data_IF_894687365827
#
_entry.id   IF_894687365827
#
_cell.length_a   1.000
_cell.length_b   1.000
_cell.length_c   1.000
_cell.angle_alpha   90.00
_cell.angle_beta   90.00
_cell.angle_gamma   90.00
#
_symmetry.space_group_name_H-M   'P 1'
#
loop_
_entity.id
_entity.type
_entity.pdbx_description
1 polymer ?
#
# COMPACT_ATOMS: atom_id res chain seq x y z
N UNK A 1 -2.41 20.95 -4.70
CA UNK A 1 -1.14 20.12 -3.60
C UNK A 1 -2.14 18.90 -2.50
N UNK A 2 -1.46 18.31 -2.17
CA UNK A 2 -2.33 17.34 -0.89
C UNK A 2 -2.35 17.87 0.19
N UNK A 3 -3.73 17.50 0.66
CA UNK A 3 -4.27 18.27 2.31
C UNK A 3 -3.01 17.50 3.51
N UNK A 4 -3.49 18.54 4.54
CA UNK A 4 -2.19 17.43 5.83
C UNK A 4 -2.70 15.64 5.82
N UNK A 5 -2.46 14.75 6.12
CA UNK A 5 -2.34 13.63 5.93
C UNK A 5 -3.56 13.39 7.17
N UNK A 6 -4.25 12.86 6.72
CA UNK A 6 -5.23 12.09 8.24
C UNK A 6 -4.38 11.22 9.63
N UNK A 7 -3.30 10.44 8.62
CA UNK A 7 -3.07 9.64 9.48
C UNK A 7 -1.29 9.59 9.05
N UNK A 8 -0.67 9.54 9.61
CA UNK A 8 0.88 9.58 9.65
C UNK A 8 1.33 8.16 10.55
N UNK A 9 2.26 7.16 10.22
CA UNK A 9 2.72 6.11 11.32
C UNK A 9 3.50 5.27 10.49
N UNK A 10 4.04 4.63 11.36
CA UNK A 10 5.05 3.20 11.05
C UNK A 10 4.84 1.84 10.73
N UNK A 11 5.52 1.52 9.65
CA UNK A 11 4.94 0.03 9.05
C UNK A 11 6.60 -0.95 9.17
N UNK A 12 6.46 -2.07 9.59
CA UNK A 12 7.86 -2.85 9.25
C UNK A 12 7.51 -3.29 7.84
N UNK A 13 8.87 -3.64 7.02
CA UNK A 13 9.09 -4.11 5.81
C UNK A 13 8.40 -6.02 5.92
N UNK A 14 8.17 -6.61 4.93
CA UNK A 14 7.95 -7.58 5.17
C UNK A 14 8.83 -8.52 4.44
N UNK A 15 9.85 -7.46 3.81
CA UNK A 15 11.08 -7.95 3.78
C UNK A 15 11.82 -8.38 4.86
N UNK A 16 12.04 -7.16 5.52
CA UNK A 16 13.29 -7.57 6.59
C UNK A 16 13.00 -6.81 7.83
N UNK A 17 11.86 -6.31 8.60
CA UNK A 17 11.22 -5.53 9.56
C UNK A 17 11.50 -4.03 9.31
N UNK A 18 12.50 -3.75 7.98
CA UNK A 18 12.69 -2.50 8.25
C UNK A 18 11.06 -1.17 8.16
N UNK A 19 11.73 0.04 8.77
CA UNK A 19 10.44 0.75 9.27
C UNK A 19 10.32 1.87 8.55
N UNK A 20 9.51 1.69 7.68
CA UNK A 20 8.84 3.01 7.00
C UNK A 20 8.38 3.99 7.91
N UNK A 21 8.09 5.20 7.18
CA UNK A 21 7.27 6.03 7.19
C UNK A 21 6.10 6.61 6.32
N UNK A 22 5.18 6.16 6.74
CA UNK A 22 3.46 6.10 6.16
C UNK A 22 2.75 7.09 6.27
N UNK A 23 1.93 7.30 5.37
CA UNK A 23 0.82 8.75 5.44
C UNK A 23 -0.43 8.50 4.80
N UNK A 24 -1.91 8.14 5.02
CA UNK A 24 -3.08 8.18 4.44
C UNK A 24 -3.83 9.81 4.35
N UNK A 25 -4.26 9.71 3.34
CA UNK A 25 -5.50 10.86 3.32
C UNK A 25 -6.77 10.37 2.89
N UNK A 26 -7.67 10.43 3.82
CA UNK A 26 -9.34 10.26 3.53
C UNK A 26 -9.75 11.57 2.52
N UNK A 27 -10.38 10.93 1.35
CA UNK A 27 -11.35 11.13 0.28
C UNK A 27 -12.35 12.24 1.07
N UNK A 28 -12.96 12.95 0.50
CA UNK A 28 -13.91 14.14 1.09
C UNK A 28 -15.44 12.61 1.19
N UNK A 29 -15.70 12.10 0.34
CA UNK A 29 -16.33 11.06 1.21
C UNK A 29 -16.40 10.17 2.33
N UNK A 30 -15.24 9.95 3.09
CA UNK A 30 -15.43 9.86 4.89
C UNK A 30 -15.21 11.12 5.28
N UNK A 31 -15.53 12.59 5.08
CA UNK A 31 -15.53 13.39 5.38
C UNK A 31 -17.25 13.49 6.68
N UNK A 32 -16.87 14.16 7.88
CA UNK A 32 -18.15 14.17 8.61
C UNK A 32 -19.07 15.31 7.82
N UNK A 33 -19.28 15.60 6.95
CA UNK A 33 -19.98 16.80 6.26
C UNK A 33 -21.32 15.88 5.51
N UNK A 34 -22.01 16.12 6.00
CA UNK A 34 -23.11 15.64 5.61
C UNK A 34 -23.64 15.29 4.09
N UNK A 35 -23.24 16.44 3.11
CA UNK A 35 -22.54 16.43 1.89
C UNK A 35 -21.81 15.43 1.19
N UNK A 36 -21.29 14.30 2.24
CA UNK A 36 -20.49 13.68 1.60
C UNK A 36 -20.63 12.73 1.14
N UNK A 37 -20.50 12.35 -0.28
CA UNK A 37 -21.22 10.90 -1.11
C UNK A 37 -20.61 10.04 0.01
N UNK A 38 -21.26 8.60 -0.12
CA UNK A 38 -20.70 7.04 0.53
C UNK A 38 -19.41 7.07 0.14
N UNK A 39 -18.45 6.43 0.94
CA UNK A 39 -17.42 6.00 0.30
C UNK A 39 -17.27 5.13 -0.28
N UNK A 40 -16.99 4.77 -1.60
CA UNK A 40 -17.27 3.55 -2.54
C UNK A 40 -15.74 2.42 -2.21
N UNK A 41 -15.13 2.84 -0.85
CA UNK A 41 -13.65 1.98 -0.80
C UNK A 41 -12.68 1.62 -1.87
N UNK A 42 -12.80 2.89 -2.74
CA UNK A 42 -11.37 2.87 -3.48
C UNK A 42 -10.10 3.48 -2.77
N UNK A 43 -9.23 2.94 -2.98
CA UNK A 43 -7.93 3.24 -2.79
C UNK A 43 -6.91 3.19 -3.35
N UNK A 44 -5.35 3.95 -3.25
CA UNK A 44 -4.54 3.82 -4.24
C UNK A 44 -2.97 4.27 -3.33
N UNK A 45 -2.19 3.85 -3.70
CA UNK A 45 -0.71 3.62 -3.07
C UNK A 45 -0.24 4.82 -4.13
N UNK A 46 0.79 6.09 -4.02
CA UNK A 46 1.53 6.25 -4.70
C UNK A 46 3.01 6.35 -4.30
N UNK A 47 3.69 5.78 -5.12
CA UNK A 47 4.85 5.26 -4.80
C UNK A 47 6.42 6.58 -5.26
N UNK A 48 7.28 6.93 -4.33
CA UNK A 48 8.15 8.54 -4.82
C UNK A 48 8.97 8.02 -5.70
N UNK A 49 9.73 8.72 -6.06
CA UNK A 49 11.01 8.64 -6.71
C UNK A 49 12.33 8.38 -6.12
N UNK A 50 13.37 7.90 -6.42
CA UNK A 50 14.89 7.81 -6.53
C UNK A 50 15.25 7.98 -4.89
N UNK A 51 15.61 7.75 -4.00
CA UNK A 51 15.49 7.58 -2.53
C UNK A 51 17.22 8.30 -2.64
N UNK A 52 17.81 7.68 -2.79
CA UNK A 52 19.51 8.43 -3.20
C UNK A 52 19.61 9.81 -3.39
N UNK A 53 18.72 10.40 -4.64
CA UNK A 53 18.84 11.77 -5.45
C UNK A 53 17.96 12.36 -4.67
N UNK A 54 17.47 12.35 -3.25
CA UNK A 54 16.65 13.23 -2.69
C UNK A 54 15.06 12.68 -2.64
N UNK A 55 14.38 12.11 -3.40
CA UNK A 55 13.28 11.01 -3.52
C UNK A 55 12.92 10.97 -2.65
N UNK A 56 11.08 11.46 -2.31
CA UNK A 56 10.49 11.25 -0.77
C UNK A 56 9.26 11.19 -1.43
N UNK A 57 8.12 11.17 -0.44
CA UNK A 57 6.59 11.30 -0.81
C UNK A 57 6.29 12.58 -0.55
N UNK A 58 7.23 13.75 -0.29
CA UNK A 58 6.66 15.18 -0.43
C UNK A 58 7.37 15.61 -1.76
N UNK A 59 7.85 14.74 -2.75
CA UNK A 59 8.00 14.71 -4.33
C UNK A 59 6.69 15.85 -5.07
N UNK A 60 6.92 16.81 -5.58
CA UNK A 60 5.89 17.59 -6.01
C UNK A 60 5.08 16.69 -7.25
N UNK A 61 5.60 15.93 -7.66
CA UNK A 61 5.12 15.36 -8.51
C UNK A 61 4.06 13.94 -7.63
N UNK A 62 4.52 13.61 -6.88
CA UNK A 62 3.63 12.53 -6.36
C UNK A 62 2.63 13.53 -5.60
N UNK A 63 2.97 14.08 -5.25
CA UNK A 63 2.20 15.67 -4.39
C UNK A 63 0.66 15.41 -5.80
N UNK A 64 1.28 16.00 -6.95
CA UNK A 64 0.21 16.56 -7.88
C UNK A 64 -0.60 15.39 -8.33
N UNK A 65 0.08 13.85 -8.59
CA UNK A 65 -0.86 12.61 -8.72
C UNK A 65 -2.04 12.30 -7.68
N UNK A 66 -1.18 12.45 -6.34
CA UNK A 66 -2.25 11.94 -5.45
C UNK A 66 -3.58 12.79 -4.82
N UNK A 67 -3.19 14.31 -5.19
CA UNK A 67 -3.98 15.19 -5.22
C UNK A 67 -4.87 14.74 -6.37
N UNK A 68 -4.75 14.83 -7.67
CA UNK A 68 -5.65 14.04 -8.73
C UNK A 68 -6.65 13.27 -8.14
N UNK A 69 -6.01 11.42 -7.86
CA UNK A 69 -5.96 10.48 -7.42
C UNK A 69 -7.58 11.04 -6.13
N UNK A 70 -6.85 11.45 -4.97
CA UNK A 70 -7.84 12.13 -4.27
C UNK A 70 -9.16 12.74 -4.42
N UNK A 71 -9.05 13.85 -5.36
CA UNK A 71 -10.29 14.82 -6.21
C UNK A 71 -11.14 13.29 -6.57
N UNK A 72 -11.04 12.75 -7.47
CA UNK A 72 -11.33 11.70 -7.82
C UNK A 72 -12.13 11.03 -6.79
N UNK A 73 -11.79 10.59 -5.48
CA UNK A 73 -12.75 9.96 -4.69
C UNK A 73 -11.58 8.57 -3.70
N UNK A 74 -10.49 8.71 -4.74
CA UNK A 74 -9.54 7.15 -3.81
C UNK A 74 -9.53 7.85 -2.09
N UNK A 75 -8.86 6.39 -1.34
CA UNK A 75 -8.75 7.04 -0.57
C UNK A 75 -6.66 6.96 -0.47
N UNK A 76 -5.95 7.79 -0.38
CA UNK A 76 -4.53 7.51 -0.53
C UNK A 76 -3.71 7.22 0.59
N UNK A 77 -2.21 6.02 -0.11
CA UNK A 77 -1.68 6.24 0.52
C UNK A 77 0.07 6.68 0.34
N UNK A 78 0.38 7.34 1.00
CA UNK A 78 2.15 8.03 0.43
C UNK A 78 3.08 7.33 1.12
N UNK A 79 4.10 6.44 0.88
CA UNK A 79 5.30 6.38 1.88
C UNK A 79 6.33 6.71 1.63
N UNK A 80 7.77 6.37 2.58
CA UNK A 80 9.02 6.48 2.38
C UNK A 80 9.60 5.10 2.05
N UNK A 81 10.12 4.64 1.08
CA UNK A 81 10.99 3.59 0.85
C UNK A 81 12.20 3.37 1.93
N UNK A 82 12.41 2.28 1.71
CA UNK A 82 13.73 2.32 2.69
C UNK A 82 15.26 3.21 2.15
N UNK A 83 15.39 3.97 3.16
CA UNK A 83 16.97 4.96 3.14
C UNK A 83 15.93 6.60 2.76
N UNK A 84 14.80 6.62 2.24
CA UNK A 84 14.44 8.13 2.24
C UNK A 84 13.81 8.51 3.78
N UNK A 85 14.05 9.62 3.69
CA UNK A 85 13.80 10.65 4.61
C UNK A 85 13.49 9.92 6.32
N UNK A 86 12.66 9.75 7.01
CA UNK A 86 12.50 9.15 8.46
C UNK A 86 12.34 7.55 7.92
N UNK A 87 12.26 7.01 6.85
CA UNK A 87 12.37 5.20 6.55
C UNK A 87 13.85 4.92 7.07
N UNK A 88 14.20 3.66 7.65
CA UNK A 88 15.07 3.39 8.15
C UNK A 88 15.48 2.95 6.99
N UNK A 89 16.98 2.05 7.11
CA UNK A 89 17.71 1.29 6.19
C UNK A 89 18.45 1.87 5.09
N UNK A 90 18.34 1.17 3.72
CA UNK A 90 19.08 2.29 2.67
C UNK A 90 18.35 1.03 1.33
N UNK A 91 18.64 2.42 0.56
CA UNK A 91 17.99 1.83 -1.23
C UNK A 91 19.00 0.90 -1.63
N UNK A 92 18.22 -0.42 -2.08
CA UNK A 92 18.89 -0.95 -2.99
C UNK A 92 18.67 -1.33 -4.61
N UNK A 93 19.75 -1.80 -4.95
CA UNK A 93 19.64 -1.77 -6.51
C UNK A 93 18.87 -2.58 -6.97
N UNK A 94 18.55 -3.89 -6.79
CA UNK A 94 17.75 -4.48 -6.91
C UNK A 94 16.54 -4.53 -7.21
N UNK A 95 15.91 -3.84 -6.28
CA UNK A 95 14.76 -3.40 -6.19
C UNK A 95 13.52 -4.42 -5.00
N UNK A 96 14.27 -5.63 -4.70
CA UNK A 96 13.80 -6.61 -4.15
C UNK A 96 12.96 -6.43 -2.94
N UNK A 97 14.09 -5.86 -1.31
CA UNK A 97 13.31 -5.00 -0.56
C UNK A 97 12.55 -3.84 -0.50
N UNK A 98 12.83 -2.56 -1.96
CA UNK A 98 11.83 -1.55 -1.88
C UNK A 98 10.20 -2.36 -2.00
N UNK A 99 10.05 -3.36 -3.22
CA UNK A 99 9.17 -4.60 -3.68
C UNK A 99 8.45 -4.97 -2.34
N UNK A 100 9.00 -5.10 -1.30
CA UNK A 100 8.71 -5.41 0.23
C UNK A 100 8.32 -4.26 1.01
N UNK A 101 9.13 -3.55 0.99
CA UNK A 101 8.53 -2.00 1.23
C UNK A 101 7.01 -1.79 0.72
N UNK A 102 6.86 -2.13 -0.49
CA UNK A 102 5.22 -1.57 -1.16
C UNK A 102 4.76 -2.59 -0.29
N UNK A 103 4.52 -3.63 -0.45
CA UNK A 103 4.05 -4.86 0.00
C UNK A 103 3.27 -4.70 0.80
N UNK A 104 4.32 -4.05 2.15
CA UNK A 104 3.91 -3.99 3.64
C UNK A 104 3.06 -3.44 3.54
N UNK A 105 3.09 -1.63 2.89
CA UNK A 105 1.99 -0.50 2.82
C UNK A 105 0.51 -1.36 1.66
N UNK A 106 0.47 -2.13 0.91
CA UNK A 106 -0.53 -2.87 0.51
C UNK A 106 -1.07 -3.58 0.69
N UNK A 107 -0.95 -4.65 1.84
CA UNK A 107 -1.55 -5.32 3.01
C UNK A 107 -1.97 -4.50 4.03
N UNK A 108 -1.14 -3.32 4.42
CA UNK A 108 -1.96 -2.27 5.26
C UNK A 108 -2.99 -1.50 4.84
N UNK A 109 -3.02 -1.03 3.35
CA UNK A 109 -4.63 -1.04 2.63
C UNK A 109 -5.42 -1.03 2.99
N UNK A 110 -5.46 -2.63 2.32
CA UNK A 110 -6.20 -3.42 2.05
C UNK A 110 -6.94 -4.00 3.37
N UNK A 111 -6.35 -4.31 4.63
CA UNK A 111 -7.02 -4.43 5.73
C UNK A 111 -7.54 -3.44 6.07
N UNK A 112 -7.07 -2.32 6.19
CA UNK A 112 -7.32 -0.74 6.88
C UNK A 112 -8.63 -0.41 6.10
N UNK A 113 -9.15 -0.50 4.50
CA UNK A 113 -9.80 -0.46 3.86
C UNK A 113 -11.11 -1.38 4.53
N UNK A 114 -10.59 -2.50 4.47
CA UNK A 114 -11.79 -3.62 4.76
C UNK A 114 -12.31 -3.37 6.36
N UNK A 115 -11.42 -2.38 7.49
CA UNK A 115 -12.12 -2.54 8.80
C UNK A 115 -12.62 -1.19 8.83
N UNK A 116 -12.36 -0.09 7.79
CA UNK A 116 -12.61 1.34 7.88
C UNK A 116 -14.70 1.18 7.54
N UNK A 117 -15.56 1.07 8.16
CA UNK A 117 -16.33 1.42 8.40
C UNK A 117 -17.46 2.79 9.35
N UNK A 118 -17.29 3.66 8.25
CA UNK A 118 -17.64 4.99 8.60
C UNK A 118 -19.07 5.14 8.76
N UNK A 119 -19.52 4.26 8.55
CA UNK A 119 -21.25 4.49 8.49
C UNK A 119 -21.68 3.24 9.68
N UNK A 120 -20.78 2.12 10.34
CA UNK A 120 -21.46 1.43 10.89
C UNK A 120 -22.27 0.32 10.54
N UNK A 121 -22.19 0.12 8.83
CA UNK A 121 -23.12 -0.84 8.18
C UNK A 121 -22.94 -2.37 8.15
N UNK A 122 -21.47 -2.55 8.69
CA UNK A 122 -20.79 -4.17 9.15
C UNK A 122 -21.53 -4.64 10.36
N UNK A 123 -21.56 -3.33 11.08
CA UNK A 123 -22.27 -3.76 12.52
C UNK A 123 -23.87 -4.15 12.28
N UNK A 124 -24.22 -3.80 11.03
CA UNK A 124 -26.14 -3.66 11.35
C UNK A 124 -26.26 -4.73 10.16
N UNK A 125 -25.42 -5.67 10.15
CA UNK A 125 -25.41 -7.32 9.16
C UNK A 125 -25.38 -7.03 8.17
N UNK A 126 -25.39 -5.76 7.46
CA UNK A 126 -25.37 -5.75 5.73
C UNK A 126 -24.13 -6.53 5.24
N UNK A 127 -23.87 -7.69 5.10
CA UNK A 127 -22.78 -8.25 4.63
C UNK A 127 -23.83 -8.77 3.07
N UNK A 128 -23.76 -8.18 2.10
CA UNK A 128 -23.96 -8.41 0.72
C UNK A 128 -22.58 -9.45 -0.24
N UNK A 129 -22.64 -10.70 -0.36
CA UNK A 129 -22.42 -11.75 -1.00
C UNK A 129 -22.09 -10.64 -2.15
N UNK A 130 -21.55 -9.65 -2.38
CA UNK A 130 -20.90 -9.39 -3.98
C UNK A 130 -19.82 -10.26 -4.84
N UNK A 131 -20.48 -11.11 -5.45
CA UNK A 131 -19.88 -11.87 -7.07
C UNK A 131 -18.60 -11.33 -7.22
N UNK A 132 -18.01 -12.18 -8.15
CA UNK A 132 -16.42 -11.44 -8.47
C UNK A 132 -16.44 -10.49 -9.45
N UNK A 133 -17.46 -10.15 -10.14
CA UNK A 133 -17.38 -9.58 -11.55
C UNK A 133 -18.80 -8.44 -11.32
N UNK A 134 -18.83 -7.78 -10.16
CA UNK A 134 -19.75 -6.69 -10.16
C UNK A 134 -19.38 -5.06 -10.21
N UNK A 135 -19.44 -4.41 -11.49
CA UNK A 135 -19.20 -3.50 -11.65
C UNK A 135 -19.01 -2.37 -10.25
N UNK A 136 -19.30 -2.51 -9.37
CA UNK A 136 -19.23 -2.10 -8.08
C UNK A 136 -17.99 -2.49 -7.36
N UNK A 137 -16.84 -3.67 -7.75
CA UNK A 137 -16.33 -3.78 -7.00
C UNK A 137 -14.55 -2.66 -6.63
N UNK A 138 -14.56 -1.96 -5.71
CA UNK A 138 -14.18 -1.15 -5.24
C UNK A 138 -12.38 -1.68 -6.26
N UNK A 139 -12.07 -0.25 -6.23
CA UNK A 139 -10.06 -0.64 -7.16
C UNK A 139 -9.79 -0.31 -6.07
N UNK A 140 -8.44 -1.09 -6.28
CA UNK A 140 -7.22 -0.67 -5.31
C UNK A 140 -5.95 -0.61 -6.62
N UNK A 141 -5.43 0.89 -6.81
CA UNK A 141 -4.41 1.05 -7.62
C UNK A 141 -3.07 1.29 -7.00
N UNK A 142 -2.41 0.89 -7.88
CA UNK A 142 -0.74 0.60 -7.38
C UNK A 142 -0.10 1.53 -8.01
N UNK A 143 0.39 3.01 -7.63
CA UNK A 143 0.99 3.80 -8.82
C UNK A 143 1.99 3.66 -8.11
N UNK A 144 2.95 4.55 -8.98
CA UNK A 144 4.79 4.86 -8.98
C UNK A 144 4.83 6.10 -9.48
N UNK A 145 5.71 6.55 -9.32
CA UNK A 145 6.71 7.57 -10.17
C UNK A 145 8.11 7.41 -9.91
N UNK A 146 8.73 7.54 -11.45
CA UNK A 146 10.52 7.23 -11.68
C UNK A 146 10.70 5.70 -10.73
N UNK A 147 11.80 5.92 -9.67
CA UNK A 147 12.14 4.69 -9.47
C UNK A 147 10.84 3.92 -8.39
N UNK A 148 10.11 4.46 -8.25
CA UNK A 148 8.49 4.10 -7.51
C UNK A 148 7.55 3.32 -8.56
N UNK A 149 7.74 3.56 -9.95
CA UNK A 149 6.77 3.39 -10.84
C UNK A 149 8.19 1.59 -11.28
N UNK A 150 9.42 1.66 -11.37
CA UNK A 150 9.72 0.54 -11.46
C UNK A 150 9.64 -0.59 -10.69
N UNK A 151 9.62 -0.22 -9.22
CA UNK A 151 9.13 -1.36 -8.00
C UNK A 151 7.58 -1.01 -8.37
N UNK A 152 6.53 -0.51 -8.82
CA UNK A 152 5.41 -0.62 -8.94
C UNK A 152 5.11 -2.02 -10.30
N UNK A 153 5.96 -2.21 -11.10
CA UNK A 153 5.72 -2.89 -12.40
C UNK A 153 6.38 -4.35 -11.65
N UNK A 154 7.42 -3.96 -10.69
CA UNK A 154 7.64 -5.64 -10.85
C UNK A 154 6.92 -5.99 -9.45
N UNK A 155 6.42 -5.36 -8.84
CA UNK A 155 5.15 -6.20 -7.82
C UNK A 155 4.39 -7.28 -8.13
N UNK A 156 4.64 -8.64 -7.24
CA UNK A 156 3.83 -9.37 -7.84
C UNK A 156 2.49 -9.50 -7.98
N UNK A 157 1.67 -10.22 -8.51
CA UNK A 157 -0.07 -10.18 -8.88
C UNK A 157 -0.51 -9.85 -7.21
N UNK A 158 -1.77 -9.09 -6.84
CA UNK A 158 -2.19 -8.63 -5.07
C UNK A 158 -2.62 -9.28 -4.76
N UNK A 159 -3.47 -10.81 -5.79
CA UNK A 159 -3.49 -12.01 -4.68
C UNK A 159 -2.21 -12.75 -3.85
N UNK A 160 -1.13 -12.32 -4.78
CA UNK A 160 0.14 -13.32 -4.43
C UNK A 160 0.47 -12.14 -3.09
N UNK A 161 0.70 -11.13 -3.57
CA UNK A 161 0.67 -10.13 -2.37
C UNK A 161 -0.55 -10.16 -1.14
N UNK A 162 -1.28 -10.50 -1.08
CA UNK A 162 -2.66 -10.96 -0.02
C UNK A 162 -2.10 -12.16 0.90
N UNK A 163 -2.16 -12.85 0.04
CA UNK A 163 -1.67 -14.34 0.64
C UNK A 163 -0.53 -14.37 1.81
N UNK A 164 -0.11 -13.44 1.90
CA UNK A 164 1.34 -12.76 2.82
C UNK A 164 0.61 -12.81 4.22
N UNK A 165 -0.30 -11.81 4.18
CA UNK A 165 -1.34 -11.54 4.87
C UNK A 165 -2.56 -12.36 5.52
N UNK A 166 -2.79 -13.44 4.75
CA UNK A 166 -4.37 -14.08 4.60
C UNK A 166 -3.77 -14.72 6.24
N UNK A 167 -3.02 -15.83 6.57
CA UNK A 167 -2.74 -16.32 8.26
C UNK A 167 -1.75 -16.55 9.11
N UNK A 168 -0.80 -15.02 8.80
CA UNK A 168 0.78 -14.64 9.22
C UNK A 168 0.83 -15.49 10.74
N UNK A 169 2.32 -15.55 10.95
CA UNK A 169 3.14 -15.79 12.12
C UNK A 169 2.28 -14.74 13.19
N UNK A 170 2.04 -14.59 14.63
CA UNK A 170 1.88 -13.21 15.11
C UNK A 170 3.07 -12.56 15.38
N UNK A 171 4.58 -13.02 14.77
CA UNK A 171 5.56 -12.47 15.09
C UNK A 171 5.90 -11.71 14.46
N UNK A 172 5.20 -11.61 13.20
CA UNK A 172 6.16 -11.68 11.90
C UNK A 172 5.16 -9.77 11.75
N UNK A 173 6.30 -9.27 10.69
CA UNK A 173 5.70 -7.68 9.94
C UNK A 173 4.32 -7.60 9.50
N UNK A 174 3.70 -9.15 8.86
CA UNK A 174 2.69 -9.21 8.20
C UNK A 174 1.27 -9.22 9.10
N UNK A 175 1.65 -9.86 10.21
CA UNK A 175 0.55 -10.06 11.53
C UNK A 175 0.71 -8.31 12.47
N UNK A 176 1.62 -7.67 12.38
CA UNK A 176 1.77 -6.50 13.17
C UNK A 176 1.03 -5.55 12.00
N UNK A 177 1.39 -5.81 10.81
CA UNK A 177 1.04 -4.33 10.21
C UNK A 177 -1.07 -4.94 9.72
N UNK A 178 -1.29 -6.00 9.71
CA UNK A 178 -3.15 -6.28 9.71
C UNK A 178 -3.35 -5.61 10.94
N UNK A 179 -2.87 -6.06 12.27
CA UNK A 179 -3.39 -5.28 13.21
C UNK A 179 -3.13 -4.11 13.43
N UNK A 180 -1.93 -2.95 13.02
CA UNK A 180 -2.18 -1.73 13.11
C UNK A 180 -3.26 -0.92 11.83
N UNK A 181 -3.34 -1.92 10.77
CA UNK A 181 -4.79 -1.33 9.77
C UNK A 181 -6.31 -1.74 10.97
N UNK A 182 -6.07 -2.71 11.58
CA UNK A 182 -7.39 -3.22 12.06
C UNK A 182 -7.28 -1.73 13.33
N UNK A 183 -6.05 -1.49 14.28
CA UNK A 183 -6.43 -0.56 15.35
C UNK A 183 -6.82 1.09 14.78
N UNK A 184 -6.18 1.50 13.33
CA UNK A 184 -6.20 2.55 13.30
C UNK A 184 -7.16 2.62 12.19
N UNK A 185 -8.16 1.84 11.83
CA UNK A 185 -9.25 2.11 11.27
C UNK A 185 -10.76 1.80 12.25
N UNK A 186 -10.19 0.97 13.06
CA UNK A 186 -11.39 1.05 14.57
C UNK A 186 -11.37 2.70 15.51
N UNK A 187 -10.03 3.25 15.34
CA UNK A 187 -9.86 4.48 15.65
C UNK A 187 -10.52 5.42 14.86
N UNK A 188 -10.45 5.30 13.57
CA UNK A 188 -11.11 6.32 12.85
C UNK A 188 -12.75 5.96 12.75
N UNK A 189 -13.20 5.06 13.16
CA UNK A 189 -14.72 5.15 13.26
C UNK A 189 -15.17 5.45 14.02
N UNK A 190 -14.67 5.24 15.32
CA UNK A 190 -14.74 5.77 16.14
C UNK A 190 -15.16 7.24 16.20
N UNK A 191 -13.81 8.08 15.83
CA UNK A 191 -13.84 9.59 15.62
C UNK A 191 -15.14 10.09 15.07
N UNK A 192 -15.13 9.32 13.25
CA UNK A 192 -16.15 9.51 12.43
C UNK A 192 -17.44 9.56 13.09
N UNK A 193 -18.02 8.34 14.22
CA UNK A 193 -19.13 8.64 14.56
C UNK A 193 -19.07 8.95 15.40
N UNK A 194 -18.44 9.98 16.46
CA UNK A 194 -18.54 11.36 17.21
C UNK A 194 -18.81 12.21 16.61
N UNK A 195 -17.71 12.22 15.19
CA UNK A 195 -17.98 13.76 14.55
C UNK A 195 -19.27 13.83 14.30
N UNK A 196 -20.14 12.72 13.29
CA UNK A 196 -21.72 13.19 12.74
C UNK A 196 -22.17 13.38 13.64
N UNK A 197 -22.05 12.56 15.07
CA UNK A 197 -23.26 12.93 16.15
C UNK A 197 -23.11 13.95 16.71
N UNK A 198 -22.12 14.52 17.27
CA UNK A 198 -22.06 16.00 17.70
C UNK A 198 -22.68 17.06 16.56
N UNK A 199 -22.36 16.68 15.32
CA UNK A 199 -23.03 17.78 14.40
C UNK A 199 -24.93 17.48 13.96
N UNK A 200 -25.35 16.64 14.08
CA UNK A 200 -26.47 15.90 14.74
C UNK A 200 -27.34 16.57 16.29
N UNK A 201 -26.39 17.11 17.13
CA UNK A 201 -26.99 17.57 18.16
C UNK A 201 -26.32 19.46 18.42
N UNK A 202 -26.34 19.99 17.14
CA UNK A 202 -25.35 21.09 17.23
C UNK A 202 -26.56 21.59 16.12
N UNK A 203 -27.99 22.75 17.52
CA UNK A 203 -28.74 23.82 16.46
C UNK A 203 -28.49 24.61 15.37
N UNK A 204 -28.79 24.39 14.51
CA UNK A 204 -28.40 25.55 13.60
C UNK A 204 -29.28 26.82 13.52
N UNK A 205 -28.39 27.37 14.71
CA UNK A 205 -29.27 28.85 14.90
C UNK A 205 -27.91 29.71 13.55
N UNK A 206 -27.97 30.63 12.63
CA UNK A 206 -27.42 31.47 12.23
C UNK A 206 -27.26 32.79 13.11
N UNK A 207 -26.59 33.19 14.29
CA UNK A 207 -26.19 34.14 15.03
C UNK A 207 -24.53 34.57 15.12
N UNK A 208 -24.42 35.23 14.03
CA UNK A 208 -23.19 36.42 14.28
C UNK A 208 -22.99 36.42 16.03
N UNK A 209 -21.95 36.63 16.33
CA UNK A 209 -21.71 37.36 17.19
C UNK A 209 -20.88 37.80 17.75
N UNK A 210 -20.46 39.28 17.53
CA UNK A 210 -19.27 40.38 17.18
C UNK A 210 -19.43 40.53 19.06
N UNK A 211 -18.27 40.35 19.84
CA UNK A 211 -17.58 40.44 20.74
C UNK A 211 -16.14 41.32 20.74
N UNK A 212 -15.94 42.44 20.61
CA UNK A 212 -14.43 42.60 20.84
C UNK A 212 -13.51 42.80 21.95
N UNK A 213 -12.34 43.50 21.97
CA UNK A 213 -11.44 43.95 23.45
C UNK A 213 -10.35 43.25 22.81
N UNK A 214 -9.40 43.57 22.18
CA UNK A 214 -8.38 44.62 22.58
C UNK A 214 -7.57 44.70 23.82
N UNK A 215 -6.29 43.88 23.38
CA UNK A 215 -5.11 44.70 23.55
C UNK A 215 -3.99 43.85 22.96
N UNK A 216 -3.04 43.60 22.25
CA UNK A 216 -1.72 43.44 22.14
C UNK A 216 -0.78 42.59 21.50
N UNK A 217 -0.72 42.84 20.36
CA UNK A 217 1.21 42.13 19.64
C UNK A 217 1.22 41.10 19.53
N UNK A 218 1.55 41.55 18.40
CA UNK A 218 2.92 40.15 17.93
C UNK A 218 2.53 38.93 16.84
N UNK A 219 2.23 38.97 15.88
CA UNK A 219 2.20 37.92 15.10
C UNK A 219 3.98 37.78 14.76
N UNK A 220 4.11 36.48 15.08
CA UNK A 220 5.36 35.75 14.39
C UNK A 220 4.79 34.63 13.58
N UNK A 221 5.07 34.33 12.41
CA UNK A 221 4.76 33.09 11.68
C UNK A 221 5.62 32.14 11.92
N UNK A 222 5.90 31.10 12.74
CA UNK A 222 6.39 29.79 12.54
C UNK A 222 5.57 28.77 12.26
N UNK A 223 5.96 28.74 10.61
CA UNK A 223 5.93 26.82 10.61
C UNK A 223 5.91 25.97 11.57
N UNK A 224 4.98 25.23 11.81
CA UNK A 224 5.12 24.35 12.48
C UNK A 224 4.26 23.00 12.06
N UNK A 225 5.29 22.39 10.82
CA UNK A 225 4.99 21.22 10.47
C UNK A 225 5.46 20.06 11.86
N UNK A 226 4.35 19.09 12.55
CA UNK A 226 4.49 18.66 13.56
C UNK A 226 5.57 17.35 13.82
N UNK A 227 6.51 17.68 14.35
CA UNK A 227 7.14 16.19 14.28
C UNK A 227 6.62 15.01 15.45
N UNK A 228 6.99 13.98 14.33
CA UNK A 228 6.28 12.67 15.29
C UNK A 228 6.84 12.99 16.83
N UNK A 229 5.84 13.16 17.49
CA UNK A 229 5.87 12.57 19.20
C UNK A 229 5.88 11.22 19.47
N UNK A 230 7.45 10.81 20.04
CA UNK A 230 7.71 9.38 20.42
C UNK A 230 6.11 9.16 21.29
N UNK A 231 5.21 9.87 21.78
CA UNK A 231 4.32 9.36 22.62
C UNK A 231 3.30 9.27 21.44
N UNK A 232 2.94 9.16 20.38
CA UNK A 232 1.82 8.69 19.39
C UNK A 232 2.37 7.72 18.72
N UNK A 233 3.51 6.93 18.76
CA UNK A 233 3.77 5.78 17.93
C UNK A 233 4.03 4.91 19.55
N UNK A 234 4.07 4.96 20.39
CA UNK A 234 4.43 4.54 21.84
C UNK A 234 2.08 3.21 21.80
N UNK A 235 1.52 5.00 21.49
CA UNK A 235 0.11 4.69 21.21
C UNK A 235 -0.31 3.48 20.58
N UNK A 236 0.18 3.40 19.46
CA UNK A 236 0.34 2.70 18.26
C UNK A 236 0.53 1.16 18.57
N UNK A 237 1.49 1.24 19.71
CA UNK A 237 2.44 -0.25 19.79
C UNK A 237 1.46 -0.73 20.63
N UNK A 238 1.12 -0.11 22.29
CA UNK A 238 -0.28 -0.27 22.98
C UNK A 238 -1.07 -1.38 21.95
N UNK A 239 -2.00 -0.60 21.34
CA UNK A 239 -3.08 -0.43 20.77
C UNK A 239 -3.26 -2.01 19.95
N UNK A 240 -2.06 -2.39 19.22
CA UNK A 240 -1.67 -3.35 18.89
C UNK A 240 -1.37 -4.98 20.09
N UNK A 241 -0.20 -4.15 20.59
CA UNK A 241 -0.18 -5.19 21.68
C UNK A 241 -2.15 -5.74 22.54
N UNK A 242 -2.41 -4.80 22.95
CA UNK A 242 -3.96 -4.93 22.94
C UNK A 242 -4.95 -5.68 22.35
N UNK A 243 -4.35 -5.73 20.99
CA UNK A 243 -5.77 -6.34 20.07
C UNK A 243 -4.64 -7.90 19.97
N UNK A 244 -3.04 -8.24 19.74
CA UNK A 244 -2.98 -9.42 20.20
C UNK A 244 -3.31 -10.38 21.54
N UNK A 245 -3.55 -9.57 22.49
CA UNK A 245 -4.13 -10.34 23.63
C UNK A 245 -5.74 -10.88 23.58
N UNK A 246 -6.42 -9.53 23.07
CA UNK A 246 -7.95 -10.09 22.46
C UNK A 246 -7.52 -11.15 22.09
N UNK A 247 -7.28 -11.44 21.06
CA UNK A 247 -7.35 -12.58 19.73
C UNK A 247 -6.29 -13.80 20.96
N UNK A 248 -5.43 -13.76 21.36
CA UNK A 248 -5.17 -14.76 22.22
C UNK A 248 -6.32 -15.38 22.95
N UNK A 249 -7.09 -14.28 23.52
CA UNK A 249 -8.22 -14.49 24.68
C UNK A 249 -9.72 -15.46 24.27
N UNK A 250 -9.91 -14.58 22.38
CA UNK A 250 -10.84 -15.12 21.94
C UNK A 250 -10.80 -16.72 21.19
N UNK A 251 -9.23 -17.26 21.40
CA UNK A 251 -8.92 -18.67 21.46
C UNK A 251 -8.86 -19.63 22.21
N UNK A 252 -8.51 -18.97 23.67
CA UNK A 252 -8.60 -19.81 25.06
C UNK A 252 -9.93 -19.82 25.57
N UNK A 253 -10.92 -18.85 25.21
CA UNK A 253 -12.59 -19.28 25.48
C UNK A 253 -13.23 -20.29 24.72
N UNK A 254 -12.33 -20.21 23.21
CA UNK A 254 -13.20 -21.57 22.00
C UNK A 254 -12.60 -22.85 22.81
N UNK A 255 -11.22 -22.71 23.13
CA UNK A 255 -10.74 -23.88 23.70
C UNK A 255 -11.07 -24.57 24.97
N UNK A 256 -12.09 -23.75 25.51
CA UNK A 256 -12.12 -24.14 27.38
C UNK A 256 -14.35 -24.75 27.25
N UNK A 257 -14.52 -24.28 25.83
CA UNK A 257 -16.16 -24.66 25.13
C UNK A 257 -16.19 -25.85 24.58
N UNK A 258 -14.89 -26.64 23.81
CA UNK A 258 -15.03 -28.37 23.56
C UNK A 258 -14.95 -29.16 24.56
N UNK A 259 -14.36 -29.05 25.68
CA UNK A 259 -13.83 -30.18 26.53
C UNK A 259 -14.73 -30.06 28.09
N UNK A 260 -16.38 -30.01 27.47
CA UNK A 260 -17.20 -29.83 28.79
C UNK A 260 -17.96 -30.72 28.20
N UNK A 261 -17.55 -32.40 28.25
CA UNK A 261 -18.46 -33.41 27.99
C UNK A 261 -18.40 -34.73 28.64
N UNK A 262 -18.41 -35.69 29.54
CA UNK A 262 -18.22 -37.04 30.10
C UNK A 262 -17.37 -36.59 31.12
N UNK A 263 -17.88 -37.32 32.46
CA UNK A 263 -17.73 -38.42 33.24
C UNK A 263 -16.53 -38.48 34.13
N UNK A 264 -16.03 -37.99 34.91
CA UNK A 264 -16.33 -38.88 36.35
C UNK A 264 -15.12 -40.30 36.65
N UNK A 265 -14.02 -40.07 37.24
CA UNK A 265 -13.78 -40.88 38.08
C UNK A 265 -12.49 -42.45 37.54
N UNK A 266 -11.46 -42.38 37.60
CA UNK A 266 -10.67 -43.40 38.41
C UNK A 266 -8.72 -42.89 38.69
N UNK A 267 -8.56 -43.00 39.56
CA UNK A 267 -7.26 -42.73 40.44
C UNK A 267 -6.26 -43.73 39.43
N UNK A 268 -5.46 -43.89 39.07
CA UNK A 268 -4.29 -44.78 38.19
C UNK A 268 -2.57 -43.49 38.62
N UNK A 269 -2.08 -43.92 39.18
CA UNK A 269 -0.82 -43.43 39.74
C UNK A 269 0.21 -43.49 38.53
N UNK A 270 0.68 -42.33 37.73
CA UNK A 270 1.65 -42.79 36.77
C UNK A 270 2.83 -41.77 37.21
N UNK A 271 3.76 -42.23 36.94
CA UNK A 271 5.52 -42.11 36.88
C UNK A 271 6.02 -40.72 36.18
N UNK A 272 6.47 -40.16 36.49
CA UNK A 272 6.63 -38.55 35.62
C UNK A 272 7.52 -38.76 33.94
N UNK A 273 6.83 -39.17 33.17
CA UNK A 273 7.47 -38.94 31.62
C UNK A 273 7.74 -37.52 31.61
N UNK A 274 9.31 -37.52 31.35
CA UNK A 274 10.01 -36.05 30.98
C UNK A 274 9.03 -35.80 29.66
N UNK A 275 8.28 -34.40 30.15
CA UNK A 275 7.65 -34.05 28.95
C UNK A 275 8.74 -33.32 27.45
N UNK A 276 8.65 -33.92 26.92
CA UNK A 276 9.18 -33.92 25.70
C UNK A 276 8.34 -32.65 25.51
N UNK A 277 9.71 -31.64 25.78
CA UNK A 277 9.25 -30.14 25.12
C UNK A 277 9.10 -29.76 23.39
N UNK A 278 8.14 -30.41 23.00
CA UNK A 278 7.00 -29.54 21.94
C UNK A 278 7.70 -28.35 21.72
N UNK A 279 8.27 -28.33 21.07
CA UNK A 279 8.76 -26.59 20.62
C UNK A 279 7.47 -25.75 20.35
N UNK A 280 7.27 -24.99 20.74
CA UNK A 280 5.70 -23.95 20.62
C UNK A 280 5.56 -23.87 19.30
N UNK A 281 4.98 -24.02 18.01
CA UNK A 281 4.32 -24.27 17.15
C UNK A 281 4.26 -22.74 16.86
N UNK A 282 4.73 -21.84 16.00
CA UNK A 282 4.24 -20.42 16.20
C UNK A 282 2.84 -20.23 15.38
N UNK A 283 2.22 -19.05 16.45
CA UNK A 283 0.81 -18.94 16.78
C UNK A 283 0.89 -18.02 15.16
N UNK A 284 -0.50 -18.23 14.68
CA UNK A 284 -0.96 -17.82 13.58
C UNK A 284 -2.36 -17.34 13.90
N UNK A 285 -1.97 -15.91 13.01
CA UNK A 285 -3.51 -14.98 12.75
C UNK A 285 -4.60 -15.56 12.26
N UNK A 286 -5.60 -15.62 12.68
CA UNK A 286 -6.74 -16.53 11.81
C UNK A 286 -7.03 -15.70 10.56
N UNK A 287 -7.94 -16.39 9.49
CA UNK A 287 -7.98 -15.56 8.19
C UNK A 287 -9.31 -14.32 8.55
N UNK A 288 -8.79 -13.23 8.11
CA UNK A 288 -10.34 -12.32 8.22
C UNK A 288 -11.51 -12.75 7.32
N UNK A 289 -12.72 -13.60 7.35
CA UNK A 289 -13.48 -13.32 6.97
C UNK A 289 -14.19 -12.50 6.28
N UNK A 290 -14.71 -12.84 4.74
CA UNK A 290 -15.15 -11.91 3.76
C UNK A 290 -14.04 -10.17 3.79
N UNK A 291 -12.99 -10.82 3.69
CA UNK A 291 -11.90 -9.65 2.81
C UNK A 291 -12.18 -8.51 1.81
N UNK A 292 -12.07 -7.47 1.88
CA UNK A 292 -13.07 -6.81 0.74
C UNK A 292 -12.42 -7.53 -0.35
N UNK A 293 -13.07 -7.63 -1.46
CA UNK A 293 -12.35 -8.06 -2.93
C UNK A 293 -12.36 -6.66 -3.73
N UNK A 294 -10.44 -6.44 -3.82
CA UNK A 294 -10.30 -5.49 -4.55
C UNK A 294 -10.41 -5.58 -5.99
N UNK A 295 -10.47 -4.73 -7.50
CA UNK A 295 -9.99 -5.20 -8.73
C UNK A 295 -8.57 -4.44 -8.27
N UNK A 296 -7.35 -5.09 -8.51
CA UNK A 296 -6.24 -4.22 -9.31
C UNK A 296 -6.17 -3.22 -10.57
N UNK A 297 -5.66 -2.27 -10.09
CA UNK A 297 -5.27 -0.95 -11.12
C UNK A 297 -4.09 -0.28 -11.20
N UNK A 298 -3.04 -0.33 -12.08
CA UNK A 298 -1.75 0.30 -12.56
C UNK A 298 -1.56 1.92 -12.99
N UNK A 299 -0.75 2.38 -12.21
CA UNK A 299 -0.30 3.69 -12.78
C UNK A 299 1.50 3.84 -12.71
N UNK A 300 1.78 4.21 -13.95
CA UNK A 300 3.26 3.75 -13.47
C UNK A 300 3.80 5.45 -14.80
N UNK A 301 4.49 6.04 -13.74
CA UNK A 301 4.72 7.89 -14.53
C UNK A 301 6.12 7.55 -14.65
N UNK A 302 7.04 8.01 -15.61
CA UNK A 302 8.15 8.29 -15.73
C UNK A 302 9.30 6.97 -15.52
N UNK A 303 8.64 5.57 -15.88
CA UNK A 303 9.75 4.65 -15.52
C UNK A 303 10.38 4.25 -16.47
N UNK A 304 11.30 4.47 -16.31
CA UNK A 304 12.66 5.02 -17.06
C UNK A 304 13.20 3.59 -17.66
N UNK A 305 12.82 3.07 -18.84
CA UNK A 305 12.73 1.59 -19.45
C UNK A 305 14.38 0.87 -19.66
N UNK A 306 15.22 1.76 -19.79
CA UNK A 306 16.85 1.90 -20.16
C UNK A 306 17.31 1.39 -18.78
N UNK A 307 16.90 1.30 -17.80
CA UNK A 307 18.37 1.04 -16.66
C UNK A 307 17.40 -0.67 -16.04
N UNK A 308 16.36 -0.89 -17.31
CA UNK A 308 15.85 -2.06 -16.46
C UNK A 308 16.63 -3.62 -16.58
N UNK A 309 17.10 -3.29 -18.07
CA UNK A 309 18.26 -4.69 -18.48
C UNK A 309 19.62 -4.43 -17.89
N UNK A 310 20.44 -3.77 -17.17
CA UNK A 310 21.72 -3.29 -16.76
C UNK A 310 21.41 -4.32 -15.05
N UNK A 311 19.78 -3.83 -14.38
CA UNK A 311 19.70 -4.04 -13.15
C UNK A 311 19.48 -5.76 -13.33
N UNK A 312 19.28 -6.56 -14.20
CA UNK A 312 19.42 -8.00 -14.39
C UNK A 312 20.72 -7.82 -14.49
N UNK A 313 21.58 -7.79 -15.30
CA UNK A 313 23.07 -7.89 -15.83
C UNK A 313 23.99 -7.82 -14.52
N UNK A 314 23.93 -7.09 -13.56
CA UNK A 314 24.97 -6.47 -12.52
C UNK A 314 24.98 -7.67 -11.33
N UNK A 315 23.65 -8.27 -11.45
CA UNK A 315 23.46 -9.23 -10.49
C UNK A 315 24.42 -10.61 -10.49
N UNK A 316 24.89 -10.77 -11.61
CA UNK A 316 25.68 -11.67 -12.17
C UNK A 316 27.07 -11.90 -12.45
N UNK A 317 27.69 -10.78 -13.12
CA UNK A 317 29.21 -10.40 -13.04
C UNK A 317 30.19 -10.65 -11.86
N UNK A 318 30.33 -11.73 -11.41
CA UNK A 318 31.26 -11.57 -10.27
C UNK A 318 32.54 -11.72 -11.05
N UNK A 319 33.43 -10.06 -11.05
CA UNK A 319 35.01 -10.21 -11.22
C UNK A 319 35.07 -11.12 -12.45
N UNK A 320 35.60 -10.19 -13.48
CA UNK A 320 36.56 -11.11 -14.73
C UNK A 320 38.01 -10.32 -14.43
N UNK A 321 38.50 -10.79 -13.34
CA UNK A 321 39.87 -10.36 -13.00
C UNK A 321 40.73 -11.82 -12.43
N UNK A 322 40.55 -13.01 -12.66
CA UNK A 322 41.89 -14.29 -12.49
C UNK A 322 41.41 -15.29 -13.85
N UNK A 323 42.32 -14.71 -14.81
CA UNK A 323 42.73 -15.63 -15.79
C UNK A 323 44.14 -16.57 -15.43
N UNK A 324 43.88 -17.73 -14.15
CA UNK A 324 44.61 -18.68 -14.69
C UNK A 324 44.11 -20.16 -14.67
N UNK A 325 44.06 -21.23 -15.97
CA UNK A 325 44.24 -22.00 -15.95
C UNK A 325 42.86 -22.80 -14.90
N UNK A 326 41.92 -23.29 -16.00
CA UNK A 326 41.43 -24.73 -15.70
C UNK A 326 40.13 -24.66 -16.46
N UNK A 327 40.08 -25.80 -17.85
CA UNK A 327 39.07 -26.39 -18.57
C UNK A 327 37.86 -26.69 -18.10
N UNK A 328 37.11 -26.37 -17.27
CA UNK A 328 35.90 -27.12 -17.01
C UNK A 328 34.80 -26.66 -17.18
N UNK A 329 34.29 -27.17 -17.54
CA UNK A 329 32.46 -26.93 -18.02
C UNK A 329 31.83 -25.94 -16.47
N UNK A 330 31.32 -25.14 -16.81
CA UNK A 330 30.67 -24.38 -15.60
C UNK A 330 29.79 -25.54 -15.13
N UNK A 331 29.17 -26.11 -13.90
CA UNK A 331 28.53 -27.12 -13.47
C UNK A 331 27.77 -26.39 -12.83
N UNK A 332 26.75 -25.31 -12.66
CA UNK A 332 26.05 -24.44 -12.23
C UNK A 332 25.14 -25.56 -11.21
N UNK A 333 25.20 -24.84 -9.88
CA UNK A 333 24.42 -25.86 -8.90
C UNK A 333 22.95 -25.80 -9.06
N UNK A 334 22.21 -27.03 -8.98
CA UNK A 334 20.87 -27.15 -8.91
C UNK A 334 19.90 -26.43 -8.46
N UNK A 335 20.57 -25.40 -7.19
CA UNK A 335 19.85 -24.47 -6.82
C UNK A 335 20.09 -22.96 -7.15
N UNK A 336 21.29 -22.63 -8.41
CA UNK A 336 21.16 -21.37 -9.18
C UNK A 336 20.24 -21.40 -9.79
N UNK A 337 20.17 -22.48 -11.13
CA UNK A 337 19.03 -22.71 -12.11
C UNK A 337 18.05 -22.57 -11.04
N UNK A 338 17.22 -22.95 -10.48
CA UNK A 338 15.91 -22.74 -9.68
C UNK A 338 15.72 -21.55 -9.37
N UNK A 339 16.82 -20.43 -8.48
CA UNK A 339 16.38 -19.35 -8.23
C UNK A 339 16.07 -18.37 -9.76
N UNK A 340 16.92 -18.72 -10.78
CA UNK A 340 16.87 -17.98 -12.14
C UNK A 340 15.64 -17.88 -12.56
N UNK A 341 15.25 -19.45 -12.96
CA UNK A 341 13.51 -20.11 -13.07
C UNK A 341 12.69 -19.31 -12.40
N UNK A 342 12.65 -19.36 -11.16
CA UNK A 342 11.32 -18.57 -10.02
C UNK A 342 11.46 -17.04 -10.48
N UNK A 343 13.14 -16.38 -10.36
CA UNK A 343 13.04 -14.83 -11.13
C UNK A 343 12.33 -14.74 -12.17
N UNK A 344 12.26 -15.43 -13.43
CA UNK A 344 12.01 -15.26 -14.46
C UNK A 344 10.31 -15.44 -14.66
N UNK A 345 10.37 -16.52 -13.74
CA UNK A 345 8.58 -16.44 -13.35
C UNK A 345 8.09 -15.04 -12.75
N UNK A 346 8.28 -15.42 -11.89
CA UNK A 346 7.96 -13.63 -11.18
C UNK A 346 7.74 -12.24 -12.32
N UNK A 347 9.20 -12.23 -12.48
CA UNK A 347 9.15 -10.74 -13.94
C UNK A 347 7.59 -11.15 -14.49
N UNK A 348 7.54 -12.90 -15.40
CA UNK A 348 6.70 -12.71 -16.02
C UNK A 348 5.14 -12.35 -15.37
N UNK A 349 4.95 -12.95 -14.40
CA UNK A 349 3.89 -12.65 -14.00
C UNK A 349 3.83 -11.08 -13.16
N UNK A 350 4.75 -10.61 -13.16
CA UNK A 350 4.54 -8.66 -12.74
C UNK A 350 4.50 -8.20 -14.23
N UNK A 351 4.65 -8.78 -15.02
CA UNK A 351 4.62 -8.39 -16.63
C UNK A 351 2.93 -8.50 -16.77
N UNK A 352 2.79 -9.49 -16.55
CA UNK A 352 1.19 -10.29 -16.78
C UNK A 352 0.50 -9.22 -16.35
N UNK A 353 0.44 -8.93 -15.12
CA UNK A 353 -0.50 -8.52 -14.30
C UNK A 353 -0.86 -6.95 -14.70
N UNK A 354 0.24 -6.30 -15.56
CA UNK A 354 -0.07 -4.73 -16.30
C UNK A 354 -1.27 -5.26 -17.37
N UNK A 355 -1.04 -6.17 -18.10
CA UNK A 355 -1.77 -5.86 -19.11
C UNK A 355 -2.94 -6.51 -18.96
N UNK A 356 -3.40 -7.96 -17.84
CA UNK A 356 -4.34 -8.43 -17.90
C UNK A 356 -5.23 -6.63 -16.60
N UNK A 357 -4.70 -6.18 -16.22
CA UNK A 357 -5.38 -5.13 -15.19
C UNK A 357 -5.74 -3.65 -15.90
N UNK A 358 -6.28 -2.77 -15.86
CA UNK A 358 -6.69 -1.64 -16.27
C UNK A 358 -5.53 -1.06 -15.57
N UNK A 359 -4.19 -0.51 -16.68
CA UNK A 359 -3.05 -0.07 -16.14
C UNK A 359 -2.52 1.43 -16.84
N UNK A 360 -2.35 2.27 -16.70
CA UNK A 360 -2.13 3.48 -17.59
C UNK A 360 -0.26 3.70 -17.42
N UNK A 361 0.85 3.84 -18.62
CA UNK A 361 1.92 4.72 -18.26
C UNK A 361 1.86 5.91 -19.09
N UNK A 362 2.40 7.01 -18.29
CA UNK A 362 2.70 8.10 -18.54
C UNK A 362 3.81 8.46 -18.34
N UNK A 363 4.92 9.04 -19.37
CA UNK A 363 6.12 9.37 -19.50
C UNK A 363 6.29 10.50 -20.89
N UNK A 364 7.49 11.36 -20.62
CA UNK A 364 7.41 12.39 -21.04
C UNK A 364 8.95 12.15 -22.30
N UNK A 365 8.18 13.12 -23.23
CA UNK A 365 9.42 12.30 -25.15
C UNK A 365 10.91 12.90 -24.65
N UNK A 366 11.07 13.65 -23.62
CA UNK A 366 12.32 14.35 -23.18
C UNK A 366 12.92 13.75 -21.92
N UNK A 367 12.09 12.57 -21.42
CA UNK A 367 12.78 12.06 -20.38
C UNK A 367 14.37 11.54 -20.58
N UNK A 368 15.20 12.04 -19.63
CA UNK A 368 16.56 12.06 -19.66
C UNK A 368 16.96 10.89 -19.13
N UNK A 369 16.36 9.98 -18.58
CA UNK A 369 16.67 8.40 -17.77
C UNK A 369 16.30 7.70 -18.96
N UNK A 370 14.94 7.54 -19.64
CA UNK A 370 14.85 7.01 -20.70
C UNK A 370 14.56 7.11 -22.21
N UNK A 371 14.94 6.48 -22.74
CA UNK A 371 14.62 6.97 -24.56
C UNK A 371 13.29 6.77 -24.68
N UNK A 372 12.62 7.89 -25.04
CA UNK A 372 11.24 8.32 -25.44
C UNK A 372 10.97 7.24 -26.41
N UNK A 373 12.11 6.78 -27.50
CA UNK A 373 12.05 5.33 -28.44
C UNK A 373 11.56 3.81 -28.03
N UNK A 374 12.47 3.72 -26.40
CA UNK A 374 12.28 2.35 -25.88
C UNK A 374 11.06 2.82 -24.85
N UNK A 375 10.20 3.47 -25.03
CA UNK A 375 9.38 3.85 -23.61
C UNK A 375 8.22 3.56 -25.08
N UNK A 376 8.42 3.86 -26.17
CA UNK A 376 7.39 3.72 -27.02
C UNK A 376 6.93 2.03 -27.78
N UNK A 377 8.58 1.67 -28.00
CA UNK A 377 8.66 0.54 -27.69
C UNK A 377 7.94 -0.91 -27.01
N UNK A 378 7.97 -0.29 -26.21
CA UNK A 378 7.64 -1.40 -24.63
C UNK A 378 6.29 -0.95 -24.53
N UNK A 379 5.84 0.22 -24.28
CA UNK A 379 4.34 0.11 -24.28
C UNK A 379 3.38 -0.39 -25.22
N UNK A 380 4.26 0.24 -26.70
CA UNK A 380 3.82 -1.19 -27.94
C UNK A 380 3.47 -2.25 -27.68
N UNK A 381 4.62 -2.88 -27.32
CA UNK A 381 4.28 -4.46 -26.86
C UNK A 381 3.26 -4.96 -25.67
N UNK A 382 3.19 -3.94 -25.17
CA UNK A 382 1.84 -4.62 -24.05
C UNK A 382 0.58 -4.35 -24.49
N UNK A 383 0.99 -3.31 -25.27
CA UNK A 383 -0.76 -3.05 -26.16
C UNK A 383 -1.01 -3.88 -26.70
N UNK A 384 -0.24 -4.49 -27.37
CA UNK A 384 -0.45 -5.63 -28.52
C UNK A 384 -0.85 -7.11 -28.32
N UNK A 385 -0.50 -7.23 -27.23
CA UNK A 385 -0.55 -7.92 -26.28
C UNK A 385 -2.77 -8.63 -26.33
N UNK A 386 -3.06 -9.92 -26.59
CA UNK A 386 -4.40 -10.00 -26.62
C UNK A 386 -4.73 -9.74 -25.41
N UNK A 387 -5.76 -8.75 -25.19
CA UNK A 387 -7.21 -8.60 -24.35
C UNK A 387 -6.27 -7.58 -23.81
N UNK A 388 -5.27 -7.06 -24.19
CA UNK A 388 -4.44 -6.17 -23.04
C UNK A 388 -5.33 -4.71 -22.85
N UNK A 389 -5.81 -4.71 -21.32
CA UNK A 389 -5.89 -3.41 -20.58
C UNK A 389 -4.65 -2.65 -20.55
N UNK A 390 -3.97 -2.60 -20.88
CA UNK A 390 -2.61 -1.73 -20.87
C UNK A 390 -2.87 -0.04 -21.47
N UNK A 391 -2.70 0.48 -21.14
CA UNK A 391 -2.80 2.05 -22.25
C UNK A 391 -1.24 2.80 -22.27
N UNK A 392 -0.96 3.75 -22.89
CA UNK A 392 0.31 4.67 -22.81
C UNK A 392 0.02 6.47 -22.86
N UNK A 393 0.19 7.10 -22.47
CA UNK A 393 0.40 8.88 -22.88
C UNK A 393 1.85 9.07 -22.82
N UNK A 394 1.73 9.22 -23.98
CA UNK A 394 3.25 10.31 -24.09
C UNK A 394 3.05 11.79 -24.13
N UNK A 395 3.66 12.45 -23.28
CA UNK A 395 3.36 14.05 -22.86
C UNK A 395 4.34 14.55 -23.58
N UNK A 396 4.31 15.47 -24.71
CA UNK A 396 5.57 16.08 -25.28
C UNK A 396 5.89 17.40 -24.33
N UNK A 397 6.95 17.30 -25.01
CA UNK A 397 7.96 18.16 -24.27
C UNK A 397 8.50 18.02 -22.71
N UNK A 398 7.86 17.23 -22.23
CA UNK A 398 8.38 16.91 -20.77
C UNK A 398 9.36 15.86 -20.75
N UNK A 399 10.21 16.66 -19.97
CA UNK A 399 11.39 15.68 -18.94
C UNK A 399 10.82 15.26 -17.94
N UNK A 400 12.26 14.91 -17.36
CA UNK A 400 11.25 13.06 -16.45
C UNK A 400 10.33 13.75 -15.23
N UNK A 401 11.14 15.15 -14.64
CA UNK A 401 10.26 15.89 -13.79
C UNK A 401 9.12 17.11 -13.78
N UNK A 402 9.01 16.60 -15.22
CA UNK A 402 7.79 17.73 -15.73
C UNK A 402 8.10 19.22 -14.95
N UNK A 403 8.78 19.91 -14.96
CA UNK A 403 9.40 21.00 -14.85
C UNK A 403 8.95 21.96 -15.84
N UNK A 404 9.00 21.67 -16.98
CA UNK A 404 8.64 22.49 -18.04
C UNK A 404 7.09 22.94 -18.86
N UNK A 405 6.94 23.83 -18.89
CA UNK A 405 5.94 24.44 -19.33
C UNK A 405 4.71 23.26 -19.42
N UNK A 406 3.57 23.77 -18.53
CA UNK A 406 2.32 22.85 -18.60
C UNK A 406 2.40 21.02 -18.89
N UNK A 407 3.80 21.14 -18.71
CA UNK A 407 3.91 19.29 -18.74
C UNK A 407 3.49 18.49 -17.68
N UNK A 408 3.56 19.54 -16.21
CA UNK A 408 2.75 18.73 -14.66
C UNK A 408 1.71 18.94 -14.94
N UNK A 409 0.85 20.35 -15.48
CA UNK A 409 -0.59 20.02 -15.71
C UNK A 409 -0.81 18.70 -16.62
N UNK A 410 -0.26 18.59 -17.68
CA UNK A 410 -1.16 17.68 -18.39
C UNK A 410 -0.77 16.28 -17.87
N UNK A 411 0.22 15.99 -16.98
CA UNK A 411 0.13 15.06 -16.38
C UNK A 411 -0.77 14.82 -15.46
N UNK A 412 -1.38 15.58 -14.42
CA UNK A 412 -2.52 15.61 -13.88
C UNK A 412 -3.51 15.68 -14.19
N UNK A 413 -3.98 16.30 -16.05
CA UNK A 413 -5.11 15.99 -16.41
C UNK A 413 -5.38 14.08 -16.71
N UNK A 414 -4.06 13.41 -17.33
CA UNK A 414 -4.37 12.48 -17.47
C UNK A 414 -4.50 12.03 -16.57
N UNK A 415 -3.65 12.18 -15.63
CA UNK A 415 -3.83 10.75 -14.10
C UNK A 415 -5.51 11.26 -13.98
N UNK A 416 -5.80 12.77 -13.88
CA UNK A 416 -7.18 12.92 -13.66
C UNK A 416 -8.27 11.96 -14.28
N UNK A 417 -7.97 12.15 -15.56
CA UNK A 417 -9.01 11.48 -16.70
C UNK A 417 -8.81 10.10 -16.52
N UNK A 418 -7.89 8.75 -16.24
CA UNK A 418 -7.47 7.74 -15.95
C UNK A 418 -8.29 7.47 -14.70
N UNK A 419 -8.03 8.28 -13.39
CA UNK A 419 -8.89 8.26 -12.46
C UNK A 419 -10.27 8.19 -12.45
N UNK A 420 -10.50 9.06 -12.93
CA UNK A 420 -12.48 9.38 -13.49
C UNK A 420 -12.72 8.08 -14.46
N UNK A 421 -12.19 7.46 -14.92
CA UNK A 421 -12.41 6.30 -16.42
C UNK A 421 -12.43 4.74 -15.43
N UNK A 422 -11.79 4.76 -15.11
CA UNK A 422 -11.57 3.56 -13.97
C UNK A 422 -12.89 3.36 -12.72
N UNK A 423 -13.48 4.89 -12.19
CA UNK A 423 -14.44 4.83 -10.89
C UNK A 423 -15.89 5.00 -12.13
N UNK A 424 -15.59 5.73 -13.69
CA UNK A 424 -16.86 6.39 -14.22
C UNK A 424 -17.23 4.79 -14.89
N UNK A 425 -16.73 3.41 -15.47
CA UNK A 425 -16.85 2.42 -15.81
C UNK A 425 -18.38 1.73 -14.80
N UNK A 426 -18.29 2.52 -13.33
CA UNK A 426 -19.35 2.11 -12.48
C UNK A 426 -20.57 2.65 -12.27
N UNK A 427 -20.34 4.11 -12.87
CA UNK A 427 -21.89 5.10 -13.30
C UNK A 427 -22.30 5.68 -14.57
N UNK A 428 -21.86 4.27 -15.11
CA UNK A 428 -22.47 4.28 -16.97
C UNK A 428 -23.42 3.51 -17.20
N UNK A 429 -23.91 2.61 -16.18
CA UNK A 429 -25.21 1.66 -16.75
C UNK A 429 -26.55 1.99 -16.64
N UNK A 430 -27.04 3.26 -16.65
CA UNK A 430 -28.45 3.53 -16.65
C UNK A 430 -28.91 3.67 -17.92
#
# INVERSE_FOLDING_TARGET
MLPDPTLTFTLPSVHDDTVLDCRVFHPYSLSPSPSAPPWKRHAAIVAHPYAPMGGCYDDPVVDTIGEALLRAGFLIATFNFRGASKSAGKTSWTSRPEQGDYMSLVGFMVYYVHYLDPYGLVNRGATGLVPPEDPNTPIFLSAGYSYGAIVTSRLPPLDHILSQFEGPVESSAAAEIRLRAQHLAEQQNTWLSQARASRTLAPQTPRSMRVGGDEGEQRRSSDMRRPHSPHTEDKLRRGVSDLLAKTRHRRSSSHRRSKSGQHRLEEIQQVPQKAEQQTPQPQKLEPVPNLVKLRPAYLLVSAPQGAFNHLLTLSFFHNPGSTIFSRGKPQGTDGEMAEEEAAATDLEAAETKLVRNTTLAVYGDRDVFGSASKNRAWTRRLQDMEKSQFRSVEVHGAGHFYTEDRTLHVLQEAVTTFATGLLGHIDGAK
#
